data_IF_945419906813
#
_entry.id   IF_945419906813
#
_cell.length_a   1.000
_cell.length_b   1.000
_cell.length_c   1.000
_cell.angle_alpha   90.00
_cell.angle_beta   90.00
_cell.angle_gamma   90.00
#
_symmetry.space_group_name_H-M   'P 1'
#
loop_
_entity.id
_entity.type
_entity.pdbx_description
1 polymer ?
#
# COMPACT_ATOMS: atom_id res chain seq x y z
N UNK A 1 0.35 -1.57 24.71
CA UNK A 1 1.92 -2.54 25.35
C UNK A 1 2.88 -1.75 24.25
N UNK A 2 3.93 -1.38 24.26
CA UNK A 2 4.82 -1.23 23.69
C UNK A 2 5.23 -1.99 22.52
N UNK A 3 5.42 -1.47 21.45
CA UNK A 3 6.15 -2.33 20.31
C UNK A 3 7.23 -3.46 20.93
N UNK A 4 7.17 -5.16 20.27
CA UNK A 4 7.87 -5.79 20.62
C UNK A 4 8.36 -5.43 19.37
N UNK A 5 9.72 -5.94 19.16
CA UNK A 5 11.01 -6.43 18.04
C UNK A 5 11.02 -8.48 18.13
N UNK A 6 10.81 -8.45 16.93
CA UNK A 6 11.82 -9.65 17.29
C UNK A 6 13.22 -10.13 17.68
N UNK A 7 13.17 -11.06 18.57
CA UNK A 7 15.08 -11.38 19.01
C UNK A 7 16.28 -11.00 18.12
N UNK A 8 16.79 -10.85 18.82
CA UNK A 8 18.34 -10.97 18.14
C UNK A 8 18.46 -12.56 17.78
N UNK A 9 18.68 -13.48 18.79
CA UNK A 9 18.48 -14.80 18.52
C UNK A 9 17.40 -15.34 17.49
N UNK A 10 16.10 -15.37 17.55
CA UNK A 10 15.22 -15.54 16.84
C UNK A 10 15.03 -14.93 15.81
N UNK A 11 15.78 -13.77 15.11
CA UNK A 11 15.73 -13.41 13.72
C UNK A 11 17.74 -14.38 13.44
N UNK A 12 18.25 -14.58 14.43
CA UNK A 12 19.62 -15.22 13.60
C UNK A 12 19.40 -16.60 13.21
N UNK A 13 18.52 -17.00 13.98
CA UNK A 13 17.20 -18.55 13.58
C UNK A 13 17.31 -18.91 12.48
N UNK A 14 16.68 -17.53 11.78
CA UNK A 14 15.75 -17.57 10.59
C UNK A 14 17.49 -17.39 9.43
N UNK A 15 17.87 -16.85 9.48
CA UNK A 15 19.23 -17.08 8.94
C UNK A 15 19.80 -18.28 9.19
N UNK A 16 19.91 -19.03 10.28
CA UNK A 16 20.45 -20.46 10.00
C UNK A 16 19.52 -21.18 8.86
N UNK A 17 18.24 -20.95 8.74
CA UNK A 17 17.10 -21.72 8.23
C UNK A 17 17.47 -21.10 6.47
N UNK A 18 17.87 -19.75 6.38
CA UNK A 18 18.65 -19.46 5.06
C UNK A 18 19.23 -20.70 4.36
N UNK A 19 20.61 -20.49 5.12
CA UNK A 19 21.43 -21.22 5.24
C UNK A 19 21.52 -22.90 5.21
N UNK A 20 20.20 -23.25 5.68
CA UNK A 20 19.56 -24.98 5.41
C UNK A 20 19.22 -24.83 4.14
N UNK A 21 18.18 -23.88 3.70
CA UNK A 21 17.44 -24.11 2.52
C UNK A 21 18.62 -23.98 1.38
N UNK A 22 19.62 -22.93 1.74
CA UNK A 22 20.73 -23.35 0.62
C UNK A 22 21.70 -24.66 0.17
N UNK A 23 21.61 -24.70 1.34
CA UNK A 23 22.81 -26.22 1.75
C UNK A 23 21.59 -27.27 0.87
N UNK A 24 20.39 -27.87 1.41
CA UNK A 24 19.57 -28.32 0.40
C UNK A 24 19.50 -28.32 -1.25
N UNK A 25 19.29 -26.96 -1.54
CA UNK A 25 19.52 -26.74 -3.01
C UNK A 25 20.79 -27.11 -3.67
N UNK A 26 21.89 -27.06 -2.80
CA UNK A 26 23.13 -27.30 -3.18
C UNK A 26 24.01 -26.68 -4.32
N UNK A 27 24.04 -26.98 -5.68
CA UNK A 27 24.44 -26.41 -6.99
C UNK A 27 23.08 -25.79 -7.67
N UNK A 28 22.03 -26.71 -7.34
CA UNK A 28 20.78 -26.00 -8.18
C UNK A 28 20.71 -24.70 -7.37
N UNK A 29 20.18 -23.89 -9.35
CA UNK A 29 19.36 -22.58 -9.28
C UNK A 29 17.84 -22.46 -9.45
N UNK A 30 17.51 -23.44 -8.42
CA UNK A 30 16.01 -23.49 -8.32
C UNK A 30 14.98 -21.72 -8.91
N UNK A 31 14.36 -21.66 -10.10
CA UNK A 31 13.16 -20.62 -9.90
C UNK A 31 12.41 -20.27 -8.99
N UNK A 32 11.84 -19.06 -8.95
CA UNK A 32 11.33 -18.31 -7.85
C UNK A 32 9.83 -17.88 -8.50
N UNK A 33 9.16 -17.33 -8.51
CA UNK A 33 7.79 -16.70 -8.98
C UNK A 33 7.22 -16.32 -7.80
N UNK A 34 6.68 -14.91 -7.67
CA UNK A 34 5.49 -14.26 -6.71
C UNK A 34 4.97 -13.18 -7.16
N UNK A 35 3.72 -13.61 -7.16
CA UNK A 35 2.70 -12.74 -7.52
C UNK A 35 2.03 -12.34 -6.38
N UNK A 36 1.56 -10.62 -6.14
CA UNK A 36 1.49 -9.42 -5.46
C UNK A 36 -0.15 -9.08 -6.00
N UNK A 37 -1.17 -9.49 -5.26
CA UNK A 37 -2.19 -9.10 -5.14
C UNK A 37 -3.00 -8.38 -3.99
N UNK A 38 -3.05 -7.11 -4.37
CA UNK A 38 -3.66 -5.93 -3.39
C UNK A 38 -2.80 -4.70 -3.26
N UNK A 39 -2.34 -4.35 -2.30
CA UNK A 39 -1.94 -3.05 -2.40
C UNK A 39 -0.34 -2.79 -1.81
N UNK A 40 0.21 -1.85 -1.86
CA UNK A 40 1.66 -1.25 -1.85
C UNK A 40 2.57 -2.20 -0.03
N UNK A 41 1.67 -2.35 0.33
CA UNK A 41 2.22 -3.51 1.67
C UNK A 41 2.27 -4.47 1.35
N UNK A 42 1.35 -5.16 0.73
CA UNK A 42 2.01 -6.43 0.21
C UNK A 42 2.69 -6.67 -1.04
N UNK A 43 2.89 -5.43 -1.61
CA UNK A 43 4.25 -5.01 -2.39
C UNK A 43 5.77 -5.13 -1.78
N UNK A 44 5.80 -4.59 -0.63
CA UNK A 44 6.70 -4.80 0.21
C UNK A 44 7.23 -5.43 1.01
N UNK A 45 6.14 -6.54 1.48
CA UNK A 45 5.96 -8.12 2.09
C UNK A 45 6.78 -8.96 0.77
N UNK A 46 6.36 -8.49 -0.15
CA UNK A 46 6.93 -9.42 -1.36
C UNK A 46 8.10 -9.14 -1.70
N UNK A 47 8.58 -7.91 -1.54
CA UNK A 47 9.88 -7.65 -1.66
C UNK A 47 10.93 -8.43 0.05
N UNK A 48 10.48 -8.16 0.54
CA UNK A 48 11.43 -9.12 1.99
C UNK A 48 11.34 -10.36 1.80
N UNK A 49 10.53 -11.29 0.79
CA UNK A 49 10.26 -12.64 1.09
C UNK A 49 11.07 -13.14 -0.47
N UNK A 50 10.99 -12.03 -1.49
CA UNK A 50 12.41 -12.24 -2.68
C UNK A 50 13.20 -12.32 -1.99
N UNK A 51 13.79 -11.22 -1.14
CA UNK A 51 15.25 -11.48 -0.83
C UNK A 51 15.41 -12.71 0.05
N UNK A 52 14.35 -13.01 1.06
CA UNK A 52 14.99 -14.25 1.79
C UNK A 52 14.79 -15.31 0.73
N UNK A 53 14.40 -15.49 -0.42
CA UNK A 53 14.04 -16.70 -1.28
C UNK A 53 15.90 -16.41 -2.10
N UNK A 54 16.04 -15.31 -2.42
CA UNK A 54 17.12 -14.74 -3.10
C UNK A 54 18.89 -15.40 -2.15
N UNK A 55 18.50 -14.74 -1.00
CA UNK A 55 19.82 -15.60 0.03
C UNK A 55 20.06 -16.87 -0.23
N UNK A 56 18.66 -17.68 -0.03
CA UNK A 56 18.37 -18.77 -0.44
C UNK A 56 19.11 -19.87 -1.41
N UNK A 57 19.42 -19.10 -2.66
CA UNK A 57 19.51 -19.05 -3.62
C UNK A 57 18.90 -19.35 -4.92
N UNK A 58 17.08 -18.95 -5.04
CA UNK A 58 16.78 -18.95 -5.59
C UNK A 58 17.12 -17.55 -6.86
N UNK A 59 16.49 -17.76 -8.18
CA UNK A 59 16.45 -16.76 -8.82
C UNK A 59 15.10 -17.10 -9.71
N UNK A 60 14.78 -15.06 -9.58
CA UNK A 60 13.74 -14.73 -9.57
C UNK A 60 12.87 -15.10 -10.85
N UNK A 61 11.42 -15.24 -10.96
CA UNK A 61 11.48 -15.56 -13.21
C UNK A 61 10.03 -14.79 -12.84
N UNK A 62 9.70 -14.35 -14.11
CA UNK A 62 8.55 -13.76 -14.61
C UNK A 62 7.36 -14.78 -14.90
N UNK A 63 7.68 -15.75 -15.11
CA UNK A 63 6.68 -17.21 -15.71
C UNK A 63 6.19 -17.56 -14.34
N UNK A 64 5.01 -18.43 -14.21
CA UNK A 64 5.19 -19.91 -13.03
C UNK A 64 5.59 -20.93 -13.84
N UNK A 65 5.74 -21.38 -15.20
CA UNK A 65 6.20 -22.44 -15.45
C UNK A 65 7.27 -22.76 -15.65
N UNK A 66 8.33 -22.03 -15.00
CA UNK A 66 9.49 -22.28 -15.32
C UNK A 66 9.93 -22.46 -13.67
N UNK A 67 8.77 -21.96 -12.58
CA UNK A 67 9.38 -21.74 -11.33
C UNK A 67 9.77 -22.97 -10.44
N UNK A 68 10.10 -23.53 -9.73
CA UNK A 68 10.11 -24.40 -8.74
C UNK A 68 9.69 -24.19 -7.41
N UNK A 69 9.32 -22.47 -6.72
CA UNK A 69 8.99 -22.37 -6.24
C UNK A 69 7.56 -21.16 -6.59
N UNK A 70 6.52 -20.79 -6.46
CA UNK A 70 5.51 -20.08 -6.73
C UNK A 70 5.06 -19.41 -5.75
N UNK A 71 4.34 -18.05 -5.66
CA UNK A 71 4.47 -17.65 -4.51
C UNK A 71 2.98 -16.65 -4.58
N UNK A 72 2.16 -16.20 -4.02
CA UNK A 72 0.99 -15.41 -4.11
C UNK A 72 0.73 -15.08 -2.80
N UNK A 73 0.88 -13.41 -2.94
CA UNK A 73 0.53 -12.80 -1.57
C UNK A 73 -0.74 -12.10 -2.26
N UNK A 74 -1.15 -11.97 -1.10
CA UNK A 74 -2.82 -11.37 -1.23
C UNK A 74 -3.38 -10.96 -0.13
N UNK A 75 -4.70 -10.08 -0.42
CA UNK A 75 -5.08 -8.78 -0.36
C UNK A 75 -6.34 -9.56 0.42
N UNK A 76 -7.22 -9.49 1.63
CA UNK A 76 -8.48 -9.31 2.11
C UNK A 76 -9.16 -8.22 1.80
N UNK A 77 -8.84 -6.89 1.58
CA UNK A 77 -9.38 -5.81 1.29
C UNK A 77 -10.17 -5.64 0.10
N UNK A 78 -9.93 -6.23 -1.20
CA UNK A 78 -10.80 -6.10 -2.19
C UNK A 78 -11.32 -7.33 -2.78
N UNK A 79 -12.72 -7.70 -2.88
CA UNK A 79 -13.47 -8.83 -3.42
C UNK A 79 -12.51 -9.47 -4.63
N UNK A 80 -12.54 -9.11 -5.89
CA UNK A 80 -11.84 -8.88 -6.79
C UNK A 80 -10.38 -9.34 -6.37
N UNK A 81 -10.02 -9.21 -5.42
CA UNK A 81 -7.87 -9.57 -5.09
C UNK A 81 -8.30 -11.29 -4.95
N UNK A 82 -9.75 -11.73 -3.86
CA UNK A 82 -9.42 -12.79 -3.30
C UNK A 82 -10.04 -13.76 -4.92
N UNK A 83 -11.10 -13.43 -5.35
CA UNK A 83 -11.52 -14.59 -6.13
C UNK A 83 -10.22 -14.58 -7.48
N UNK A 84 -9.74 -13.73 -7.63
CA UNK A 84 -8.85 -13.71 -8.45
C UNK A 84 -7.38 -14.98 -8.26
N UNK A 85 -6.67 -14.68 -6.50
CA UNK A 85 -5.98 -15.19 -5.93
C UNK A 85 -6.15 -16.99 -5.87
N UNK A 86 -7.31 -17.24 -5.70
CA UNK A 86 -8.25 -18.01 -5.87
C UNK A 86 -8.15 -18.73 -7.00
N UNK A 87 -8.67 -17.90 -8.44
CA UNK A 87 -8.39 -18.80 -9.31
C UNK A 87 -6.80 -18.87 -10.41
N UNK A 88 -6.34 -18.17 -9.92
CA UNK A 88 -4.66 -18.32 -10.20
C UNK A 88 -3.97 -19.77 -9.84
N UNK A 89 -4.22 -19.98 -7.88
CA UNK A 89 -3.97 -20.73 -7.10
C UNK A 89 -4.63 -22.17 -7.83
N UNK A 90 -5.66 -22.08 -8.36
CA UNK A 90 -6.45 -23.17 -8.75
C UNK A 90 -5.73 -23.80 -10.52
N UNK A 91 -5.58 -22.53 -11.33
CA UNK A 91 -4.89 -22.59 -12.09
C UNK A 91 -3.52 -24.16 -12.21
N UNK A 92 -3.09 -23.95 -11.33
CA UNK A 92 -1.55 -24.28 -10.84
C UNK A 92 -1.71 -25.95 -10.75
N UNK A 93 -3.17 -26.39 -10.40
CA UNK A 93 -3.46 -27.97 -10.44
C UNK A 93 -2.60 -29.09 -11.14
N UNK A 94 -2.89 -28.15 -12.64
CA UNK A 94 -1.90 -29.11 -13.91
C UNK A 94 -1.06 -29.32 -13.92
N UNK A 95 0.05 -27.83 -13.36
CA UNK A 95 1.72 -27.78 -13.42
C UNK A 95 2.18 -28.76 -11.90
N UNK A 96 1.22 -28.49 -10.72
CA UNK A 96 1.83 -29.03 -9.44
C UNK A 96 1.45 -31.04 -9.98
N UNK A 97 0.65 -31.94 -10.61
CA UNK A 97 0.45 -33.09 -11.28
C UNK A 97 1.72 -33.36 -11.90
N UNK A 98 2.31 -32.47 -13.13
CA UNK A 98 3.22 -32.50 -14.38
C UNK A 98 4.91 -32.75 -13.36
N UNK A 99 4.86 -31.76 -12.62
CA UNK A 99 6.00 -31.21 -11.57
C UNK A 99 5.79 -31.25 -9.95
N UNK A 100 5.50 -32.90 -9.37
CA UNK A 100 4.98 -32.81 -8.09
C UNK A 100 6.14 -32.17 -6.81
N UNK A 101 7.61 -31.77 -7.32
CA UNK A 101 8.25 -31.53 -6.48
C UNK A 101 8.22 -29.82 -6.25
N UNK A 102 7.33 -29.13 -7.31
CA UNK A 102 7.37 -27.50 -6.99
C UNK A 102 6.36 -27.21 -5.99
N UNK A 103 6.88 -25.73 -5.10
CA UNK A 103 6.43 -25.55 -4.08
C UNK A 103 5.36 -24.59 -4.48
N UNK A 104 4.65 -24.88 -4.02
CA UNK A 104 3.56 -23.89 -4.02
C UNK A 104 2.73 -23.19 -2.65
N UNK A 105 3.14 -21.76 -2.92
CA UNK A 105 2.60 -21.25 -1.51
C UNK A 105 1.71 -19.88 -1.61
N UNK A 106 1.03 -19.49 -0.78
CA UNK A 106 -0.05 -18.46 -0.55
C UNK A 106 0.28 -17.38 0.98
N UNK A 107 0.31 -16.46 0.89
CA UNK A 107 0.54 -15.93 1.96
C UNK A 107 -0.59 -14.17 2.14
N UNK A 108 -0.33 -13.26 3.10
CA UNK A 108 -0.60 -12.39 3.11
C UNK A 108 -2.31 -11.95 3.67
N UNK A 109 -3.13 -11.17 3.75
CA UNK A 109 -4.24 -10.86 4.54
C UNK A 109 -5.24 -12.02 4.47
N UNK A 110 -5.26 -12.56 3.09
CA UNK A 110 -6.55 -13.32 3.40
C UNK A 110 -5.93 -14.73 3.71
N UNK A 111 -4.54 -15.22 3.79
CA UNK A 111 -4.49 -16.87 4.89
C UNK A 111 -5.01 -16.58 6.07
N UNK A 112 -4.77 -14.92 6.85
CA UNK A 112 -5.44 -14.78 8.57
C UNK A 112 -7.40 -15.05 8.54
N UNK A 113 -7.85 -15.00 7.38
CA UNK A 113 -9.21 -15.32 7.72
C UNK A 113 -9.38 -16.94 7.55
N UNK A 114 -9.65 -17.12 8.78
CA UNK A 114 -10.35 -18.48 9.06
C UNK A 114 -11.09 -19.57 7.88
N UNK A 115 -12.04 -18.45 7.11
CA UNK A 115 -13.08 -18.85 6.44
C UNK A 115 -11.72 -19.52 5.22
N UNK A 116 -10.65 -19.16 4.77
CA UNK A 116 -9.69 -18.86 3.73
C UNK A 116 -8.92 -20.30 3.68
N UNK A 117 -8.35 -20.11 4.94
CA UNK A 117 -7.50 -21.29 5.53
C UNK A 117 -8.17 -22.73 5.02
N UNK A 118 -9.29 -22.74 5.67
CA UNK A 118 -10.13 -23.65 5.76
C UNK A 118 -10.65 -24.00 3.75
N UNK A 119 -10.73 -23.20 3.46
CA UNK A 119 -10.74 -23.53 1.58
C UNK A 119 -9.75 -24.14 1.08
N UNK A 120 -8.32 -23.51 1.49
CA UNK A 120 -7.20 -23.97 1.08
C UNK A 120 -6.89 -25.07 1.78
N UNK A 121 -7.14 -25.99 2.67
CA UNK A 121 -7.46 -26.94 2.93
C UNK A 121 -7.84 -28.11 2.30
N UNK A 122 -9.20 -27.83 2.02
CA UNK A 122 -10.12 -28.42 1.81
C UNK A 122 -10.56 -28.52 -0.25
N UNK A 123 -9.96 -27.18 -0.44
CA UNK A 123 -10.14 -27.35 -2.17
C UNK A 123 -9.31 -27.15 -2.94
N UNK A 124 -7.91 -26.71 -2.35
CA UNK A 124 -6.13 -26.72 -2.51
C UNK A 124 -5.30 -27.05 -2.39
N UNK A 125 -5.45 -28.57 -2.35
CA UNK A 125 -3.96 -29.49 -2.19
C UNK A 125 -3.09 -29.35 -2.57
N UNK A 126 -2.93 -28.83 -3.55
CA UNK A 126 -1.51 -28.46 -4.47
C UNK A 126 -1.03 -27.43 -3.62
N UNK A 127 -1.21 -26.59 -2.24
CA UNK A 127 -1.06 -25.62 -1.62
C UNK A 127 0.22 -26.27 -0.50
N UNK A 128 1.53 -26.14 -0.54
CA UNK A 128 2.52 -27.12 0.35
C UNK A 128 2.52 -26.11 1.24
N UNK A 129 2.29 -24.86 1.57
CA UNK A 129 2.63 -23.25 2.12
C UNK A 129 1.81 -22.28 2.48
N UNK A 130 1.15 -22.22 3.43
CA UNK A 130 -0.07 -21.03 4.02
C UNK A 130 0.44 -20.05 5.00
N UNK A 131 1.00 -19.16 5.18
CA UNK A 131 1.04 -18.28 6.34
C UNK A 131 0.54 -16.78 6.09
N UNK A 132 0.12 -16.46 7.47
CA UNK A 132 -0.37 -14.96 7.70
C UNK A 132 0.73 -14.08 7.62
N UNK A 133 0.68 -12.41 7.89
CA UNK A 133 0.85 -11.77 7.47
C UNK A 133 1.91 -11.53 8.94
N UNK A 134 1.32 -12.42 10.21
CA UNK A 134 2.65 -12.26 11.41
C UNK A 134 3.93 -13.00 11.40
N UNK A 135 3.84 -14.25 9.98
CA UNK A 135 4.74 -15.42 10.23
C UNK A 135 5.27 -14.82 8.96
N UNK A 136 5.31 -14.03 8.25
CA UNK A 136 6.83 -13.38 7.30
C UNK A 136 7.81 -13.43 7.58
N UNK A 137 8.21 -13.15 8.30
CA UNK A 137 9.84 -13.09 9.15
C UNK A 137 10.39 -14.67 9.30
N UNK A 138 9.41 -16.05 9.58
CA UNK A 138 9.51 -16.99 9.76
C UNK A 138 9.41 -17.64 8.19
N UNK A 139 9.39 -17.22 7.53
CA UNK A 139 9.45 -17.89 5.69
C UNK A 139 10.69 -18.68 5.77
N UNK A 140 11.89 -18.31 5.93
CA UNK A 140 12.75 -19.28 6.01
C UNK A 140 12.37 -20.49 6.58
N UNK A 141 12.27 -20.51 7.77
CA UNK A 141 12.01 -22.00 8.72
C UNK A 141 10.69 -22.62 8.66
N UNK A 142 9.95 -22.06 7.95
CA UNK A 142 8.67 -22.29 7.08
C UNK A 142 8.65 -23.15 5.54
N UNK A 143 9.96 -22.41 4.71
CA UNK A 143 10.02 -23.36 3.56
C UNK A 143 10.63 -24.37 3.80
N UNK A 144 11.86 -23.90 4.62
CA UNK A 144 12.59 -25.20 5.15
C UNK A 144 11.74 -26.53 5.49
N UNK A 145 10.82 -26.90 6.52
CA UNK A 145 9.93 -27.65 6.65
C UNK A 145 9.65 -28.28 5.82
N UNK A 146 9.02 -27.61 4.64
CA UNK A 146 8.10 -27.84 3.25
C UNK A 146 9.17 -29.13 3.17
N UNK A 147 10.45 -28.66 2.47
CA UNK A 147 11.11 -29.25 1.83
C UNK A 147 12.16 -30.75 2.40
N UNK A 148 11.94 -30.42 3.74
CA UNK A 148 12.22 -31.83 4.68
C UNK A 148 10.80 -32.71 4.79
N UNK A 149 10.28 -32.18 5.78
CA UNK A 149 8.77 -32.74 5.71
C UNK A 149 7.91 -33.45 4.72
N UNK A 150 8.29 -33.05 3.74
CA UNK A 150 7.33 -33.31 2.62
C UNK A 150 5.56 -32.98 2.87
N UNK A 151 5.50 -32.05 3.58
CA UNK A 151 3.94 -31.90 3.83
C UNK A 151 3.48 -30.57 3.90
N UNK A 152 2.32 -30.39 3.86
CA UNK A 152 2.16 -29.15 3.57
C UNK A 152 1.79 -28.26 5.17
N UNK A 153 2.43 -27.28 5.16
CA UNK A 153 2.83 -26.42 6.58
C UNK A 153 1.73 -25.06 6.50
N UNK A 154 0.95 -25.06 7.50
CA UNK A 154 0.23 -24.01 8.06
C UNK A 154 0.64 -22.86 9.19
N UNK A 155 0.82 -21.40 8.68
CA UNK A 155 1.56 -20.88 9.91
C UNK A 155 0.59 -19.63 9.80
N UNK A 156 -0.66 -19.72 10.40
CA UNK A 156 -1.29 -18.72 10.69
C UNK A 156 -1.60 -17.72 12.43
N UNK A 157 -0.59 -18.19 12.95
CA UNK A 157 -0.40 -17.91 14.32
C UNK A 157 0.85 -16.55 14.37
N UNK A 158 0.99 -15.95 15.59
CA UNK A 158 2.00 -14.99 15.40
C UNK A 158 1.73 -14.01 16.51
N UNK A 159 2.94 -13.26 16.95
CA UNK A 159 2.23 -12.18 17.50
C UNK A 159 2.58 -10.82 16.84
N UNK A 160 2.58 -9.78 17.40
CA UNK A 160 2.51 -8.64 17.03
C UNK A 160 3.98 -7.79 16.53
N UNK A 161 5.09 -8.73 16.25
CA UNK A 161 6.42 -8.74 16.42
C UNK A 161 6.74 -7.76 15.15
N UNK A 162 8.03 -6.78 15.42
CA UNK A 162 8.39 -6.50 13.90
C UNK A 162 10.22 -7.58 14.04
N UNK A 163 10.32 -7.38 12.97
CA UNK A 163 11.39 -8.06 12.29
C UNK A 163 12.54 -7.10 11.73
N UNK A 164 13.63 -6.68 12.24
CA UNK A 164 14.54 -6.00 11.74
C UNK A 164 15.80 -6.67 10.66
N UNK A 165 16.51 -6.10 9.54
CA UNK A 165 17.08 -6.42 9.24
C UNK A 165 17.10 -7.94 8.36
N UNK A 166 16.30 -8.50 7.88
CA UNK A 166 16.08 -9.21 6.82
C UNK A 166 16.17 -8.75 5.24
N UNK A 167 16.66 -9.75 4.59
CA UNK A 167 16.76 -9.57 3.35
C UNK A 167 15.60 -8.94 2.25
N UNK A 168 15.98 -8.06 1.61
CA UNK A 168 15.21 -7.36 0.64
C UNK A 168 15.47 -7.58 -0.68
N UNK A 169 15.11 -7.88 -1.50
CA UNK A 169 15.32 -7.72 -3.40
C UNK A 169 13.66 -6.58 -3.57
N UNK A 170 14.69 -5.25 -3.75
CA UNK A 170 13.67 -4.27 -4.11
C UNK A 170 13.18 -4.34 -6.05
N UNK A 171 12.17 -4.02 -5.86
CA UNK A 171 12.13 -3.73 -7.40
C UNK A 171 13.33 -2.59 -7.85
N UNK A 172 13.43 -2.76 -9.35
CA UNK A 172 14.05 -1.75 -10.04
C UNK A 172 12.83 -0.74 -10.76
N UNK A 173 13.99 0.84 -10.74
CA UNK A 173 13.34 2.18 -10.97
C UNK A 173 13.28 2.98 -9.89
N UNK A 174 12.94 4.26 -10.44
CA UNK A 174 12.92 5.28 -9.54
C UNK A 174 12.10 4.83 -8.11
N UNK A 175 11.07 4.34 -7.55
CA UNK A 175 10.18 4.23 -6.44
C UNK A 175 10.59 2.99 -5.35
N UNK A 176 10.33 3.20 -4.02
CA UNK A 176 11.14 2.24 -3.16
C UNK A 176 10.30 2.63 -1.78
N UNK A 177 9.36 1.24 -1.72
CA UNK A 177 8.28 1.58 -0.12
C UNK A 177 9.10 1.20 0.58
N UNK A 178 8.96 1.47 1.67
CA UNK A 178 9.64 2.01 2.78
C UNK A 178 8.41 1.76 4.07
N UNK A 179 8.20 0.75 4.75
CA UNK A 179 7.60 0.18 5.72
C UNK A 179 7.66 1.14 6.76
N UNK A 180 7.16 1.65 7.92
CA UNK A 180 7.41 2.56 9.21
C UNK A 180 6.73 2.18 10.14
N UNK A 181 5.66 1.16 9.71
CA UNK A 181 4.35 0.97 11.08
C UNK A 181 3.72 -0.19 10.30
N UNK A 182 3.13 -0.80 11.15
CA UNK A 182 1.95 -2.23 10.64
C UNK A 182 0.67 -2.06 11.30
N UNK A 183 -0.40 -2.98 11.29
CA UNK A 183 -1.68 -2.92 12.06
C UNK A 183 -2.34 -1.53 11.74
N UNK A 184 -3.60 -1.68 12.51
CA UNK A 184 -4.32 0.19 12.76
C UNK A 184 -5.18 -0.55 14.25
N UNK A 185 -5.17 0.44 14.89
CA UNK A 185 -6.02 0.74 15.80
C UNK A 185 -7.56 1.34 16.09
N UNK A 186 -7.84 2.11 14.76
CA UNK A 186 -8.73 2.57 14.53
C UNK A 186 -10.01 1.45 14.79
N UNK A 187 -10.21 0.39 13.71
CA UNK A 187 -11.76 -0.68 13.90
C UNK A 187 -12.27 0.05 13.52
N UNK A 188 -12.67 0.89 12.15
CA UNK A 188 -13.55 1.38 11.35
C UNK A 188 -14.45 0.11 10.91
N UNK A 189 -15.60 -0.04 11.36
CA UNK A 189 -16.87 -1.10 10.86
C UNK A 189 -16.73 -1.36 9.76
N UNK A 190 -16.45 -0.78 8.55
CA UNK A 190 -16.53 -1.83 7.45
C UNK A 190 -14.72 -2.05 7.24
N UNK A 191 -13.83 -1.76 8.16
CA UNK A 191 -12.28 -2.12 7.99
C UNK A 191 -11.90 -3.47 8.52
N UNK A 192 -11.05 -4.50 7.56
CA UNK A 192 -10.65 -6.04 8.24
C UNK A 192 -9.49 -5.98 8.60
N UNK A 193 -8.82 -4.59 8.09
CA UNK A 193 -7.28 -4.53 8.52
C UNK A 193 -6.71 -4.97 9.89
N UNK A 194 -7.54 -4.31 11.00
CA UNK A 194 -7.30 -4.19 12.07
C UNK A 194 -7.08 -6.16 12.86
N UNK A 195 -8.22 -6.90 11.81
CA UNK A 195 -8.33 -7.94 12.15
C UNK A 195 -7.00 -9.17 11.74
N UNK A 196 -6.55 -8.61 10.41
CA UNK A 196 -5.62 -9.08 9.84
C UNK A 196 -4.16 -9.31 9.69
N UNK A 197 -4.24 -7.90 10.42
CA UNK A 197 -2.72 -7.46 10.13
C UNK A 197 -2.54 -6.47 11.81
N UNK A 198 -3.22 -6.77 12.86
CA UNK A 198 -2.84 -6.95 14.47
C UNK A 198 -2.78 -5.28 14.57
N UNK A 199 -2.78 -4.93 16.13
CA UNK A 199 -2.10 -3.42 16.17
C UNK A 199 -1.32 -2.89 15.85
N UNK A 200 -1.68 -1.44 16.49
CA UNK A 200 -0.76 -0.84 15.76
C UNK A 200 0.85 -1.08 16.23
N UNK A 201 1.66 -0.82 15.31
CA UNK A 201 2.74 -1.25 15.65
C UNK A 201 4.19 0.19 15.00
N UNK A 202 4.66 0.37 15.40
CA UNK A 202 5.79 1.37 15.14
C UNK A 202 7.55 0.56 14.73
N UNK A 203 7.85 0.97 13.60
CA UNK A 203 9.11 1.04 13.68
C UNK A 203 10.05 1.90 14.42
N UNK A 204 11.52 1.13 15.13
CA UNK A 204 11.97 2.20 15.40
C UNK A 204 12.79 3.38 14.24
N UNK A 205 12.36 4.62 14.52
CA UNK A 205 12.85 5.83 13.68
C UNK A 205 14.40 5.62 12.98
N UNK A 206 15.36 4.82 14.04
CA UNK A 206 17.26 5.06 13.67
C UNK A 206 16.77 3.45 12.70
N UNK A 207 16.08 2.57 12.84
CA UNK A 207 16.05 1.43 11.43
C UNK A 207 15.14 2.30 10.50
N UNK A 208 14.31 3.14 10.52
CA UNK A 208 13.36 3.50 9.21
C UNK A 208 14.71 4.51 8.68
N UNK A 209 15.25 5.33 9.41
CA UNK A 209 16.25 5.95 8.75
C UNK A 209 17.78 5.25 7.88
N UNK A 210 18.08 4.43 8.81
CA UNK A 210 18.80 3.62 8.20
C UNK A 210 18.71 3.01 6.52
N UNK A 211 17.71 2.41 6.83
CA UNK A 211 16.85 1.62 5.84
C UNK A 211 16.70 2.58 4.39
N UNK A 212 16.46 4.12 4.41
CA UNK A 212 16.06 4.87 4.06
C UNK A 212 17.58 5.60 3.20
N UNK A 213 18.70 5.89 4.16
CA UNK A 213 20.05 5.82 3.58
C UNK A 213 20.23 4.74 2.49
N UNK A 214 20.62 3.44 3.03
CA UNK A 214 20.25 2.34 1.91
C UNK A 214 19.41 2.64 0.76
N UNK A 215 18.27 3.34 0.41
CA UNK A 215 17.59 3.00 -0.53
C UNK A 215 17.96 4.63 -1.56
N UNK A 216 18.41 5.70 -0.95
CA UNK A 216 18.87 6.76 -1.63
C UNK A 216 19.92 6.37 -2.14
N UNK A 217 20.69 5.42 -1.69
CA UNK A 217 22.23 5.39 -2.05
C UNK A 217 22.17 4.26 -3.16
N UNK A 218 21.15 3.42 -3.21
CA UNK A 218 20.94 3.11 -4.50
C UNK A 218 19.79 3.52 -5.29
N UNK A 219 20.10 5.08 -4.97
CA UNK A 219 19.77 5.82 -6.24
C UNK A 219 17.92 5.67 -6.65
N UNK A 220 17.14 5.61 -5.55
CA UNK A 220 16.15 5.53 -5.37
C UNK A 220 15.69 7.34 -5.41
N UNK A 221 14.11 7.54 -5.96
CA UNK A 221 14.36 9.05 -5.83
C UNK A 221 12.94 9.53 -5.24
N UNK A 222 12.32 8.28 -5.26
CA UNK A 222 10.63 8.65 -4.34
C UNK A 222 10.32 7.61 -3.94
N UNK A 223 10.64 7.74 -1.98
CA UNK A 223 10.23 6.55 -1.18
C UNK A 223 8.77 7.04 -0.42
N UNK A 224 8.10 6.05 -0.72
CA UNK A 224 6.96 5.88 -0.02
C UNK A 224 6.53 5.53 1.41
N UNK A 225 6.59 6.05 2.44
CA UNK A 225 6.46 5.85 3.59
C UNK A 225 5.04 5.32 3.66
N UNK A 226 5.01 3.67 4.06
CA UNK A 226 4.33 2.76 4.18
C UNK A 226 3.61 2.28 5.92
N UNK A 227 2.15 2.39 5.88
CA UNK A 227 1.53 1.95 7.05
C UNK A 227 0.28 1.58 7.16
N UNK A 228 -0.90 1.06 8.05
CA UNK A 228 -1.72 1.00 7.62
C UNK A 228 -3.00 2.56 8.57
N UNK A 229 -2.16 3.12 9.38
CA UNK A 229 -2.38 4.63 9.34
C UNK A 229 -1.11 5.21 9.77
N UNK A 230 -0.74 6.06 8.96
CA UNK A 230 1.27 6.53 8.81
C UNK A 230 1.05 7.52 9.72
N UNK A 231 0.19 8.25 9.69
CA UNK A 231 0.08 9.64 10.96
C UNK A 231 0.28 9.36 11.87
N UNK A 232 -0.79 8.01 12.45
CA UNK A 232 -0.11 7.63 13.90
C UNK A 232 1.38 7.06 14.85
N UNK A 233 1.98 7.00 13.77
CA UNK A 233 3.38 6.83 13.96
C UNK A 233 4.17 7.24 15.49
N UNK A 234 4.45 6.46 16.21
CA UNK A 234 5.08 6.74 17.33
C UNK A 234 4.59 6.45 18.70
N UNK A 235 2.76 6.64 18.58
CA UNK A 235 2.10 6.47 19.87
C UNK A 235 2.35 4.94 20.79
N UNK A 236 3.11 4.41 20.11
CA UNK A 236 3.07 3.26 20.42
C UNK A 236 4.57 2.75 21.09
N UNK A 237 5.64 3.62 21.47
CA UNK A 237 7.13 3.58 20.74
C UNK A 237 7.81 3.86 22.56
N UNK A 238 6.75 5.10 22.99
CA UNK A 238 7.23 5.32 24.48
C UNK A 238 8.44 6.35 24.41
N UNK A 239 8.24 6.87 23.33
CA UNK A 239 9.65 7.90 22.92
C UNK A 239 8.95 9.28 22.47
N UNK A 240 9.02 10.74 22.79
CA UNK A 240 8.95 11.20 22.47
C UNK A 240 9.11 11.77 20.91
N UNK A 241 8.60 10.75 19.85
CA UNK A 241 9.17 11.29 18.79
C UNK A 241 7.21 10.60 17.76
N UNK A 242 7.05 11.68 17.20
CA UNK A 242 5.79 11.45 16.18
C UNK A 242 6.11 11.40 14.74
N UNK A 243 4.60 11.17 14.00
CA UNK A 243 5.18 11.22 12.83
C UNK A 243 5.74 12.43 12.12
N UNK A 244 5.57 13.58 12.62
CA UNK A 244 5.77 15.15 11.94
C UNK A 244 7.76 15.63 12.16
N UNK A 245 7.68 14.25 13.53
CA UNK A 245 9.25 14.46 13.80
C UNK A 245 10.09 13.28 12.92
N UNK A 246 9.70 12.05 12.68
CA UNK A 246 10.17 11.25 11.49
C UNK A 246 10.05 12.07 10.58
N UNK A 247 9.11 12.33 9.90
CA UNK A 247 9.09 13.28 8.43
C UNK A 247 10.35 14.53 8.38
N UNK A 248 10.61 14.92 9.66
CA UNK A 248 11.85 16.05 9.86
C UNK A 248 12.97 14.80 9.93
N UNK A 249 13.12 14.32 10.35
CA UNK A 249 14.36 13.20 10.57
C UNK A 249 14.81 12.55 9.06
N UNK A 250 13.58 12.32 8.40
CA UNK A 250 13.90 11.79 7.34
C UNK A 250 14.64 12.39 6.31
N UNK A 251 14.02 14.01 5.95
CA UNK A 251 14.23 14.55 5.49
C UNK A 251 15.53 15.48 5.75
N UNK A 252 16.34 15.67 7.02
CA UNK A 252 17.10 15.73 6.83
C UNK A 252 18.51 14.39 6.25
N UNK A 253 17.94 13.36 5.81
CA UNK A 253 19.09 12.20 4.96
C UNK A 253 19.29 12.86 3.65
N UNK A 254 20.57 13.09 3.23
CA UNK A 254 21.55 13.50 2.27
C UNK A 254 20.83 12.96 0.84
N UNK A 255 20.72 13.42 0.04
CA UNK A 255 20.28 13.24 -1.61
C UNK A 255 19.22 13.92 -2.12
N UNK A 256 18.96 13.57 -3.33
CA UNK A 256 17.99 14.07 -3.92
C UNK A 256 16.64 13.22 -3.92
N UNK A 257 15.69 13.50 -3.39
CA UNK A 257 14.85 12.32 -3.49
C UNK A 257 13.26 12.63 -2.90
N UNK A 258 12.22 12.67 -3.18
CA UNK A 258 11.04 13.01 -2.41
C UNK A 258 10.47 11.99 -1.40
N UNK A 259 9.93 11.72 -0.19
CA UNK A 259 9.38 11.42 0.49
C UNK A 259 7.87 11.14 0.28
N UNK A 260 7.12 10.75 0.32
CA UNK A 260 5.76 10.44 0.36
C UNK A 260 4.81 9.58 1.32
N UNK A 261 3.74 9.96 1.48
CA UNK A 261 2.81 8.83 2.39
C UNK A 261 1.92 8.89 1.73
N UNK A 262 0.98 7.45 2.05
CA UNK A 262 -0.50 7.46 2.00
C UNK A 262 -1.28 7.21 3.15
N UNK A 263 -2.58 6.72 3.65
CA UNK A 263 -3.15 5.86 4.30
C UNK A 263 -2.94 6.87 5.57
N UNK A 264 -3.80 8.22 5.82
CA UNK A 264 -4.01 8.64 6.90
C UNK A 264 -4.80 8.81 7.35
N UNK A 265 -5.39 9.44 8.64
CA UNK A 265 -6.72 9.12 9.13
C UNK A 265 -6.40 10.47 9.73
N UNK A 266 -8.10 10.89 9.52
CA UNK A 266 -8.54 12.59 9.95
C UNK A 266 -7.91 12.69 11.78
N UNK A 267 -8.43 11.89 12.16
CA UNK A 267 -8.00 11.88 13.89
C UNK A 267 -6.72 11.99 14.57
N UNK A 268 -5.76 11.75 13.55
CA UNK A 268 -4.14 12.09 13.30
C UNK A 268 -3.49 13.05 12.60
N UNK A 269 -4.36 13.87 11.66
CA UNK A 269 -3.80 14.65 10.81
C UNK A 269 -3.77 16.05 11.94
N UNK A 270 -2.38 16.48 12.66
CA UNK A 270 -1.96 17.75 13.51
C UNK A 270 -1.53 18.47 12.78
N UNK A 271 -2.03 19.80 13.05
CA UNK A 271 -1.09 21.11 12.87
C UNK A 271 0.49 20.94 12.40
N UNK A 272 1.00 19.59 13.87
CA UNK A 272 2.66 19.86 13.59
C UNK A 272 2.91 19.25 12.78
N UNK A 273 1.87 18.36 11.48
CA UNK A 273 2.29 17.58 10.62
C UNK A 273 2.04 18.33 9.39
N UNK A 274 1.11 19.18 9.56
CA UNK A 274 0.66 20.17 8.41
C UNK A 274 2.48 21.08 8.28
N UNK A 275 2.77 21.24 9.34
CA UNK A 275 3.82 22.51 9.30
C UNK A 275 5.11 21.90 9.17
N UNK A 276 5.14 20.26 9.07
CA UNK A 276 6.27 19.48 9.05
C UNK A 276 6.45 19.13 7.45
N UNK A 277 5.54 19.20 7.18
CA UNK A 277 5.05 18.96 5.43
C UNK A 277 5.34 20.20 4.31
N UNK A 278 5.14 21.13 5.00
CA UNK A 278 5.62 22.66 4.63
C UNK A 278 6.77 23.25 4.76
N UNK A 279 7.44 22.78 6.14
CA UNK A 279 8.66 23.22 6.13
C UNK A 279 9.94 22.16 5.40
N UNK A 280 9.55 20.77 5.58
CA UNK A 280 10.61 20.06 4.80
C UNK A 280 10.57 19.74 3.06
N UNK A 281 11.65 20.05 2.47
CA UNK A 281 11.68 20.21 1.21
C UNK A 281 11.43 18.67 0.12
N UNK A 282 11.97 17.48 0.45
CA UNK A 282 11.65 16.79 0.45
C UNK A 282 10.16 15.99 0.53
N UNK A 283 9.42 16.54 1.71
CA UNK A 283 8.38 15.77 1.68
C UNK A 283 7.13 16.53 0.48
N UNK A 284 7.07 15.29 -0.28
CA UNK A 284 5.93 15.87 -1.00
C UNK A 284 5.06 16.98 -0.81
N UNK A 285 4.56 17.44 -1.23
CA UNK A 285 3.10 19.08 -1.77
C UNK A 285 1.97 17.76 -2.18
N UNK A 286 2.02 16.39 -0.86
CA UNK A 286 0.59 15.73 -1.39
C UNK A 286 -0.13 15.51 0.01
N UNK A 287 -1.15 15.51 0.27
CA UNK A 287 -1.91 15.16 1.24
C UNK A 287 -3.33 14.00 0.85
N UNK A 288 -2.85 12.87 1.24
CA UNK A 288 -4.01 11.44 1.14
C UNK A 288 -4.71 11.30 2.24
N UNK A 289 -5.73 11.89 2.94
CA UNK A 289 -6.98 12.22 3.93
C UNK A 289 -8.06 11.48 3.50
N UNK A 290 -8.33 10.21 3.36
CA UNK A 290 -9.18 9.53 4.06
C UNK A 290 -10.65 10.33 4.85
N UNK A 291 -11.55 10.90 4.03
CA UNK A 291 -12.64 11.42 5.06
C UNK A 291 -13.66 9.98 5.08
N UNK A 292 -13.82 9.19 3.68
CA UNK A 292 -14.77 8.04 3.69
C UNK A 292 -16.65 8.76 3.33
N UNK A 293 -16.76 9.88 4.22
CA UNK A 293 -18.10 10.41 3.95
C UNK A 293 -18.51 12.09 4.48
N UNK A 294 -18.98 12.25 3.38
CA UNK A 294 -19.43 13.70 4.08
C UNK A 294 -20.81 13.82 5.14
N UNK A 295 -21.45 12.83 5.74
CA UNK A 295 -22.42 13.06 6.53
C UNK A 295 -22.04 12.19 7.94
N UNK A 296 -21.82 13.33 9.07
CA UNK A 296 -21.54 12.67 10.45
C UNK A 296 -22.48 11.73 10.99
N UNK A 297 -23.66 11.23 10.39
CA UNK A 297 -24.64 10.11 10.79
C UNK A 297 -23.48 9.05 9.86
N UNK A 298 -23.26 8.60 8.78
CA UNK A 298 -22.74 7.96 8.30
C UNK A 298 -21.18 7.94 8.77
N UNK A 299 -20.55 8.56 9.11
CA UNK A 299 -18.75 8.74 9.67
C UNK A 299 -19.26 8.03 11.31
N UNK A 300 -20.42 8.42 11.83
CA UNK A 300 -20.24 7.51 13.34
C UNK A 300 -20.48 5.97 13.17
N UNK A 301 -21.60 5.81 12.13
CA UNK A 301 -21.63 3.90 11.91
C UNK A 301 -20.44 3.49 11.59
N UNK A 302 -19.54 4.23 10.54
CA UNK A 302 -18.27 3.88 10.20
C UNK A 302 -17.44 3.63 11.10
N UNK A 303 -17.56 4.26 12.69
CA UNK A 303 -16.63 4.33 13.77
C UNK A 303 -15.33 5.32 13.16
N UNK A 304 -16.03 6.13 12.85
CA UNK A 304 -15.32 7.30 12.59
C UNK A 304 -15.66 8.24 13.95
N UNK A 305 -14.70 8.85 14.31
CA UNK A 305 -14.23 9.37 15.37
C UNK A 305 -14.32 11.36 15.09
N UNK A 306 -14.65 11.91 13.74
CA UNK A 306 -14.37 13.34 13.60
C UNK A 306 -16.00 13.74 12.73
N UNK A 307 -15.62 14.83 12.61
CA UNK A 307 -17.03 15.37 11.61
C UNK A 307 -16.48 15.92 10.65
N UNK A 308 -17.84 16.09 9.65
CA UNK A 308 -17.36 16.96 8.38
C UNK A 308 -16.60 18.36 8.31
N UNK A 309 -17.25 18.99 9.84
CA UNK A 309 -16.39 20.38 10.09
C UNK A 309 -15.15 20.02 10.68
N UNK A 310 -15.27 18.85 11.32
CA UNK A 310 -13.35 19.26 11.69
C UNK A 310 -12.51 19.32 10.26
N UNK A 311 -12.68 17.79 9.61
CA UNK A 311 -12.06 17.52 8.44
C UNK A 311 -12.21 18.73 7.43
N UNK A 312 -12.95 19.53 7.66
CA UNK A 312 -13.18 20.55 6.54
C UNK A 312 -12.05 22.13 7.35
N UNK A 313 -11.97 21.87 8.39
CA UNK A 313 -11.08 22.80 9.33
C UNK A 313 -9.33 22.38 8.81
N UNK A 314 -9.20 20.90 8.88
CA UNK A 314 -7.99 20.20 8.50
C UNK A 314 -7.62 20.38 7.67
N UNK A 315 -8.33 20.53 6.52
CA UNK A 315 -8.23 20.59 5.18
C UNK A 315 -7.63 22.42 4.91
N UNK A 316 -8.26 23.34 5.62
CA UNK A 316 -8.00 24.62 5.79
C UNK A 316 -6.81 24.71 5.86
N UNK A 317 -6.98 24.08 7.15
CA UNK A 317 -5.28 24.29 8.23
C UNK A 317 -3.89 23.80 6.88
N UNK A 318 -4.18 22.92 6.50
CA UNK A 318 -3.49 22.25 5.56
C UNK A 318 -2.78 23.38 4.36
N UNK A 319 -3.78 23.98 3.66
CA UNK A 319 -4.04 24.96 2.68
C UNK A 319 -4.13 26.16 3.12
N UNK A 320 -3.72 26.64 4.64
CA UNK A 320 -3.08 27.81 4.90
C UNK A 320 -1.68 27.84 4.80
N UNK A 321 -1.03 27.10 5.22
CA UNK A 321 0.39 26.64 4.79
C UNK A 321 1.38 26.28 4.23
N UNK A 322 0.09 25.54 3.39
CA UNK A 322 0.75 24.76 1.52
C UNK A 322 -0.61 25.44 0.57
N UNK A 323 -0.39 26.05 -0.28
CA UNK A 323 -1.70 26.64 -0.66
C UNK A 323 -2.02 25.76 -2.11
N UNK A 324 -0.76 25.29 -2.74
CA UNK A 324 -0.86 25.24 -3.60
C UNK A 324 -1.06 22.87 -3.35
N UNK A 325 -1.14 22.44 -2.38
CA UNK A 325 -1.07 21.00 -1.86
C UNK A 325 -2.01 20.38 -2.67
N UNK A 326 -1.82 19.23 -3.18
CA UNK A 326 -2.62 18.61 -3.80
C UNK A 326 -3.14 17.67 -2.86
N UNK A 327 -4.57 17.24 -2.98
CA UNK A 327 -5.39 16.85 -2.20
C UNK A 327 -5.91 15.72 -2.59
N UNK A 328 -5.95 14.18 -2.09
CA UNK A 328 -6.52 13.23 -2.50
C UNK A 328 -7.27 12.48 -1.22
N UNK A 329 -8.20 11.40 -1.49
CA UNK A 329 -9.23 11.05 -0.08
C UNK A 329 -9.69 9.66 -0.67
N UNK A 330 -10.13 9.03 -0.03
CA UNK A 330 -10.96 8.17 -0.38
C UNK A 330 -12.01 8.49 0.03
N UNK A 331 -13.49 7.42 -0.56
CA UNK A 331 -14.84 7.93 -0.43
C UNK A 331 -15.75 6.11 -0.61
N UNK A 332 -16.29 6.31 0.32
CA UNK A 332 -17.54 4.93 0.22
C UNK A 332 -18.88 5.53 -0.32
N UNK A 333 -19.27 5.20 -1.32
CA UNK A 333 -20.86 5.39 -1.18
C UNK A 333 -21.62 4.28 -0.84
N UNK A 334 -23.22 4.09 -1.02
CA UNK A 334 -23.63 3.66 -0.15
C UNK A 334 -23.39 2.47 0.86
N UNK A 335 -22.76 2.84 2.16
CA UNK A 335 -22.40 2.14 3.01
C UNK A 335 -23.96 1.93 3.75
N UNK A 336 -24.02 0.96 4.12
CA UNK A 336 -25.52 0.34 4.96
C UNK A 336 -26.00 1.70 5.86
N UNK A 337 -27.21 1.80 5.36
CA UNK A 337 -28.23 2.64 5.79
C UNK A 337 -27.89 4.35 5.40
N UNK A 338 -27.21 4.87 4.69
CA UNK A 338 -26.97 5.81 3.72
C UNK A 338 -28.22 5.94 3.41
N UNK A 339 -28.63 7.19 3.85
CA UNK A 339 -29.69 7.82 3.04
C UNK A 339 -29.68 9.21 1.74
N UNK A 340 -30.65 9.57 1.38
CA UNK A 340 -30.16 10.89 0.12
C UNK A 340 -29.84 11.43 0.92
N UNK A 341 -30.04 11.94 1.79
CA UNK A 341 -29.44 13.58 2.60
C UNK A 341 -28.50 13.44 3.12
N UNK A 342 -27.80 11.76 4.03
CA UNK A 342 -26.41 11.96 3.76
C UNK A 342 -25.52 11.79 2.56
N UNK A 343 -26.02 11.45 1.46
CA UNK A 343 -25.79 11.29 0.19
C UNK A 343 -24.95 12.80 -0.09
N UNK A 344 -26.39 14.06 0.27
CA UNK A 344 -26.06 15.09 -0.24
C UNK A 344 -24.65 15.89 0.17
N UNK A 345 -24.68 15.45 1.69
CA UNK A 345 -23.59 16.09 2.62
C UNK A 345 -22.12 15.63 2.23
N UNK A 346 -22.40 14.26 1.38
CA UNK A 346 -20.80 13.83 0.83
C UNK A 346 -20.74 14.80 -0.29
N UNK A 347 -21.59 14.82 -1.52
CA UNK A 347 -21.41 15.87 -2.44
C UNK A 347 -21.29 17.36 -2.23
N UNK A 348 -22.04 17.54 -1.51
CA UNK A 348 -21.37 19.19 -0.67
C UNK A 348 -19.96 19.15 0.04
N UNK A 349 -19.15 18.30 0.65
CA UNK A 349 -18.11 18.17 1.52
C UNK A 349 -16.98 18.13 -0.28
N UNK A 350 -17.43 17.64 -0.97
CA UNK A 350 -16.98 17.46 -2.08
C UNK A 350 -16.41 18.47 -2.41
N UNK A 351 -17.67 19.06 -3.64
CA UNK A 351 -17.39 20.67 -3.99
C UNK A 351 -16.58 21.40 -3.02
N UNK A 352 -17.36 21.52 -1.98
CA UNK A 352 -16.48 22.30 -0.94
C UNK A 352 -14.84 22.28 -0.87
N UNK A 353 -14.67 21.14 -0.92
CA UNK A 353 -13.28 20.78 -0.50
C UNK A 353 -12.27 20.58 -1.94
N UNK A 354 -13.17 20.22 -3.10
CA UNK A 354 -12.23 20.52 -4.13
C UNK A 354 -10.58 19.74 -4.00
N UNK A 355 -11.13 18.28 -4.35
CA UNK A 355 -9.86 17.27 -4.21
C UNK A 355 -9.47 17.00 -5.45
N UNK A 356 -7.46 17.07 -5.61
CA UNK A 356 -7.14 16.70 -6.54
C UNK A 356 -7.42 14.86 -7.22
N UNK A 357 -7.55 14.65 -6.48
CA UNK A 357 -7.80 13.09 -6.64
C UNK A 357 -8.81 12.42 -5.71
N UNK A 358 -9.88 11.83 -6.00
CA UNK A 358 -11.01 10.97 -5.20
C UNK A 358 -10.73 9.34 -5.54
N UNK A 359 -10.54 8.41 -4.68
CA UNK A 359 -10.25 7.42 -4.43
C UNK A 359 -12.23 7.08 -4.71
N UNK A 360 -12.63 6.75 -5.68
CA UNK A 360 -14.49 6.61 -4.53
C UNK A 360 -14.33 5.17 -4.70
N UNK A 361 -14.97 4.19 -3.91
CA UNK A 361 -15.72 3.28 -3.90
C UNK A 361 -17.66 2.97 -3.68
N UNK A 362 -18.07 1.88 -4.42
CA UNK A 362 -18.88 1.09 -3.72
C UNK A 362 -18.84 0.40 -2.63
N UNK A 363 -19.72 0.38 -1.64
CA UNK A 363 -19.61 -0.08 -0.49
C UNK A 363 -19.82 -1.75 -0.91
N UNK A 364 -18.88 -2.37 -0.23
CA UNK A 364 -18.80 -4.07 -0.62
C UNK A 364 -18.47 -4.82 0.92
N UNK A 365 -19.52 -5.56 1.53
CA UNK A 365 -19.21 -6.00 2.48
C UNK A 365 -18.03 -6.89 2.41
N UNK A 366 -17.46 -7.02 3.77
CA UNK A 366 -16.28 -7.69 3.89
C UNK A 366 -16.62 -9.03 5.49
N UNK A 367 -16.19 -10.45 4.78
CA UNK A 367 -16.65 -11.29 5.96
C UNK A 367 -15.88 -10.68 6.89
N UNK A 368 -16.34 -11.30 7.95
CA UNK A 368 -15.61 -10.48 9.78
C UNK A 368 -15.81 -8.87 10.16
N UNK A 369 -16.07 -8.39 9.22
CA UNK A 369 -15.98 -7.01 9.49
C UNK A 369 -18.01 -6.69 10.52
N UNK A 370 -17.76 -5.60 10.97
CA UNK A 370 -19.16 -5.40 11.77
C UNK A 370 -20.39 -4.62 10.78
N UNK A 371 -19.83 -4.16 9.85
CA UNK A 371 -20.70 -3.37 8.92
C UNK A 371 -21.09 -4.73 7.61
N UNK A 372 -20.70 -6.18 7.57
CA UNK A 372 -21.10 -6.78 6.95
C UNK A 372 -22.45 -6.94 6.86
N UNK A 373 -22.73 -7.39 8.73
CA UNK A 373 -23.86 -7.48 9.25
C UNK A 373 -25.11 -6.31 9.53
N UNK A 374 -24.93 -5.30 8.81
CA UNK A 374 -25.54 -4.05 8.96
C UNK A 374 -26.62 -3.95 7.91
N UNK A 375 -28.13 -3.77 8.45
CA UNK A 375 -29.39 -3.56 7.32
C UNK A 375 -29.20 -2.09 6.49
N UNK A 376 -29.32 -2.54 5.41
CA UNK A 376 -29.00 -2.16 4.24
C UNK A 376 -30.05 -1.96 3.47
N UNK A 377 -30.93 -0.56 3.35
CA UNK A 377 -32.11 -0.42 2.70
C UNK A 377 -32.11 0.41 1.47
N UNK A 378 -30.91 0.76 1.01
CA UNK A 378 -30.58 0.87 -0.19
C UNK A 378 -30.47 0.21 -1.26
N UNK A 379 -31.17 0.32 -2.85
CA UNK A 379 -31.46 -0.51 -3.41
C UNK A 379 -29.56 -0.11 -4.27
N UNK A 380 -29.46 -1.32 -5.17
CA UNK A 380 -28.14 -0.97 -6.17
C UNK A 380 -28.71 0.16 -7.43
N UNK A 381 -29.63 0.31 -7.56
CA UNK A 381 -29.78 1.54 -8.19
C UNK A 381 -29.54 3.09 -7.88
N UNK A 382 -30.00 2.54 -6.74
CA UNK A 382 -30.23 4.29 -5.36
C UNK A 382 -28.36 4.57 -5.55
N UNK A 383 -27.57 3.08 -4.60
CA UNK A 383 -26.34 3.28 -4.78
C UNK A 383 -25.68 3.80 -6.29
N UNK A 384 -26.07 3.25 -6.99
CA UNK A 384 -25.38 3.52 -8.75
C UNK A 384 -25.99 4.85 -9.05
N UNK A 385 -26.63 5.36 -8.90
CA UNK A 385 -27.18 6.75 -8.92
C UNK A 385 -26.19 7.88 -8.55
N UNK A 386 -26.07 7.45 -7.27
CA UNK A 386 -25.44 8.03 -5.94
C UNK A 386 -24.11 8.33 -6.58
N UNK A 387 -23.30 7.21 -6.86
CA UNK A 387 -21.65 7.41 -7.45
C UNK A 387 -21.47 7.75 -8.44
N UNK A 388 -22.75 7.35 -9.27
CA UNK A 388 -22.65 8.28 -11.03
C UNK A 388 -22.59 9.87 -10.63
N UNK A 389 -23.59 10.70 -9.54
CA UNK A 389 -23.23 11.79 -9.34
C UNK A 389 -21.97 12.05 -8.84
N UNK A 390 -21.74 11.56 -7.80
CA UNK A 390 -20.01 12.00 -7.52
C UNK A 390 -18.98 11.86 -8.21
N UNK A 391 -19.18 10.71 -9.57
CA UNK A 391 -18.16 10.81 -10.30
C UNK A 391 -18.17 12.36 -11.16
N UNK A 392 -19.49 12.43 -11.32
CA UNK A 392 -19.32 13.56 -12.36
C UNK A 392 -18.68 15.30 -11.38
N UNK A 393 -19.32 14.82 -10.43
CA UNK A 393 -18.80 16.17 -9.85
C UNK A 393 -17.57 16.54 -9.10
N UNK A 394 -16.87 15.66 -9.27
CA UNK A 394 -15.67 14.96 -8.73
C UNK A 394 -14.80 15.27 -10.17
N UNK A 395 -15.02 15.07 -11.82
CA UNK A 395 -14.78 14.90 -12.48
C UNK A 395 -14.55 16.75 -13.06
N UNK A 396 -15.92 17.50 -13.04
CA UNK A 396 -15.64 18.78 -13.36
C UNK A 396 -14.57 19.22 -12.35
N UNK A 397 -14.43 19.15 -11.03
CA UNK A 397 -13.06 19.84 -9.99
C UNK A 397 -11.87 19.88 -10.66
N UNK A 398 -11.74 18.02 -11.04
CA UNK A 398 -10.52 17.70 -11.73
C UNK A 398 -10.10 18.56 -13.08
N UNK A 399 -11.33 18.91 -13.88
CA UNK A 399 -11.16 19.35 -14.96
C UNK A 399 -10.57 20.70 -15.11
N UNK A 400 -11.14 21.67 -13.90
CA UNK A 400 -10.76 23.03 -13.84
C UNK A 400 -9.62 22.99 -13.07
N UNK A 401 -9.43 22.47 -12.36
CA UNK A 401 -7.82 22.31 -11.76
C UNK A 401 -6.94 21.90 -12.19
N UNK A 402 -7.22 20.92 -13.23
CA UNK A 402 -6.15 20.72 -14.09
C UNK A 402 -6.02 21.21 -15.44
N UNK A 403 -7.06 22.10 -15.71
CA UNK A 403 -6.68 23.10 -16.04
C UNK A 403 -5.80 24.82 -15.77
N UNK A 404 -5.60 24.74 -15.28
CA UNK A 404 -4.61 25.26 -14.15
C UNK A 404 -3.33 25.03 -14.26
N UNK A 405 -3.19 23.78 -14.75
CA UNK A 405 -1.38 23.78 -15.37
C UNK A 405 -1.07 23.85 -16.65
N UNK A 406 -2.06 24.17 -17.27
CA UNK A 406 -1.57 24.45 -18.52
C UNK A 406 -0.27 25.67 -18.52
N UNK A 407 0.58 25.49 -19.37
CA UNK A 407 2.25 26.19 -19.48
C UNK A 407 2.93 26.47 -18.12
N UNK A 408 2.47 25.99 -17.02
CA UNK A 408 3.82 25.89 -16.17
C UNK A 408 4.46 25.28 -16.21
N UNK A 409 5.78 25.12 -16.03
CA UNK A 409 7.00 24.90 -15.30
C UNK A 409 7.29 23.70 -14.56
N UNK A 410 7.50 22.21 -14.51
CA UNK A 410 7.46 21.67 -13.21
C UNK A 410 8.55 21.08 -12.79
N UNK A 411 8.83 20.59 -11.93
CA UNK A 411 9.81 19.50 -11.50
C UNK A 411 9.05 17.80 -12.14
N UNK A 412 9.10 17.51 -12.59
CA UNK A 412 8.68 15.72 -12.77
C UNK A 412 9.48 15.18 -12.47
N UNK A 413 9.82 13.82 -11.65
CA UNK A 413 10.21 12.28 -11.47
C UNK A 413 9.86 11.30 -12.93
N UNK A 414 10.70 11.26 -13.21
CA UNK A 414 10.55 9.74 -14.45
C UNK A 414 10.61 8.63 -13.85
N UNK A 415 9.33 7.47 -14.58
CA UNK A 415 8.95 6.28 -13.44
C UNK A 415 8.96 5.47 -14.28
N UNK A 416 8.69 5.52 -15.19
CA UNK A 416 8.49 5.16 -16.64
C UNK A 416 8.24 5.35 -18.05
N UNK A 417 7.50 4.42 -18.71
CA UNK A 417 7.28 4.33 -20.36
C UNK A 417 5.68 4.18 -20.38
N UNK A 418 5.50 5.08 -20.98
CA UNK A 418 3.83 5.32 -21.58
C UNK A 418 3.78 4.38 -22.60
N UNK A 419 2.29 4.36 -22.99
CA UNK A 419 2.11 3.36 -24.27
C UNK A 419 2.16 4.17 -25.24
N UNK A 420 2.18 5.52 -25.32
CA UNK A 420 1.83 6.57 -26.88
C UNK A 420 3.49 6.61 -27.24
N UNK A 421 3.14 6.67 -28.51
CA UNK A 421 4.75 7.05 -29.22
C UNK A 421 4.87 9.00 -29.00
N UNK A 422 3.67 9.55 -28.93
CA UNK A 422 3.91 11.12 -29.16
C UNK A 422 4.75 11.42 -27.84
N UNK A 423 4.31 10.70 -26.65
CA UNK A 423 4.70 10.75 -25.10
C UNK A 423 5.00 9.98 -24.84
N UNK A 424 6.33 9.23 -25.09
CA UNK A 424 7.04 7.86 -24.77
C UNK A 424 7.09 7.59 -23.26
N UNK A 425 7.44 8.61 -22.12
CA UNK A 425 7.54 8.24 -20.75
C UNK A 425 6.16 9.15 -19.71
N UNK A 426 6.17 7.84 -18.98
CA UNK A 426 5.77 9.09 -17.69
C UNK A 426 6.70 9.28 -16.37
N UNK A 427 5.94 10.29 -15.79
CA UNK A 427 6.14 11.01 -15.18
C UNK A 427 5.45 11.69 -14.10
N UNK A 428 6.20 11.93 -12.24
CA UNK A 428 5.19 12.44 -11.48
C UNK A 428 5.14 13.46 -11.25
N UNK A 429 4.59 14.59 -10.68
CA UNK A 429 4.56 15.80 -10.52
C UNK A 429 4.96 15.18 -9.15
N UNK A 430 5.38 16.47 -8.03
CA UNK A 430 5.38 16.81 -6.69
C UNK A 430 4.26 16.26 -6.28
N UNK A 431 2.84 16.50 -6.18
CA UNK A 431 1.53 15.95 -6.35
C UNK A 431 1.24 14.55 -6.96
N UNK A 432 1.95 14.13 -6.91
CA UNK A 432 1.63 12.78 -7.43
C UNK A 432 1.06 12.60 -8.74
N UNK A 433 0.62 13.76 -9.54
CA UNK A 433 -0.53 13.83 -10.82
C UNK A 433 0.53 12.97 -12.00
N UNK A 434 0.24 12.12 -12.70
CA UNK A 434 0.51 11.32 -13.88
C UNK A 434 0.47 12.90 -14.54
N UNK A 435 1.85 12.78 -15.05
CA UNK A 435 2.26 13.34 -16.30
C UNK A 435 3.18 12.53 -17.76
N UNK A 436 2.24 12.45 -18.96
CA UNK A 436 3.54 11.52 -19.84
C UNK A 436 4.49 12.45 -20.49
N UNK A 437 5.61 12.30 -20.71
CA UNK A 437 6.80 12.99 -21.14
C UNK A 437 7.18 13.11 -22.16
N UNK A 438 7.38 13.98 -23.38
CA UNK A 438 8.30 14.16 -24.50
C UNK A 438 9.80 14.81 -24.50
N UNK A 439 10.45 14.59 -25.36
CA UNK A 439 11.93 15.33 -25.31
C UNK A 439 13.25 14.25 -25.24
N UNK A 440 14.13 14.91 -25.68
CA UNK A 440 15.39 14.48 -25.96
C UNK A 440 15.70 14.03 -24.46
N UNK A 441 16.92 12.97 -24.24
CA UNK A 441 17.71 12.79 -23.26
C UNK A 441 16.83 12.48 -21.99
N UNK A 442 15.83 12.14 -21.97
CA UNK A 442 15.10 11.47 -20.96
C UNK A 442 15.36 10.01 -20.47
N UNK A 443 15.65 10.02 -18.78
CA UNK A 443 15.75 8.69 -18.58
C UNK A 443 15.01 8.00 -17.04
N UNK A 444 14.68 7.04 -17.03
CA UNK A 444 13.71 6.56 -16.38
C UNK A 444 14.78 6.78 -14.40
N UNK A 445 13.96 7.44 -13.76
CA UNK A 445 14.67 7.33 -12.25
C UNK A 445 15.36 8.95 -12.42
N UNK A 446 15.18 10.04 -12.87
CA UNK A 446 15.63 10.98 -13.05
C UNK A 446 14.58 11.99 -12.69
N UNK A 447 14.71 13.26 -11.90
CA UNK A 447 13.93 14.67 -12.23
C UNK A 447 14.64 15.39 -13.17
N UNK A 448 13.45 15.91 -14.01
CA UNK A 448 13.37 17.22 -15.06
C UNK A 448 12.91 18.17 -15.24
N UNK A 449 13.14 18.75 -15.42
CA UNK A 449 11.87 19.95 -15.52
C UNK A 449 11.48 19.92 -16.61
N UNK A 450 9.88 20.64 -16.63
CA UNK A 450 9.64 20.10 -18.17
C UNK A 450 8.10 21.10 -17.98
N UNK A 451 7.79 21.59 -19.07
CA UNK A 451 6.41 22.60 -19.07
C UNK A 451 4.93 21.89 -19.89
N UNK A 452 3.83 21.89 -19.00
CA UNK A 452 3.08 21.49 -19.07
C UNK A 452 2.31 22.03 -20.58
N UNK A 453 2.17 20.86 -21.87
CA UNK A 453 1.34 21.73 -22.81
C UNK A 453 0.29 21.28 -23.44
N UNK A 454 -0.54 20.44 -23.00
CA UNK A 454 -1.95 20.12 -22.70
C UNK A 454 -2.29 19.21 -21.33
N UNK A 455 -3.18 19.77 -21.39
CA UNK A 455 -4.48 18.56 -20.47
C UNK A 455 -5.45 17.95 -20.39
N UNK A 456 -5.65 16.56 -19.76
CA UNK A 456 -6.25 15.55 -20.32
C UNK A 456 -7.10 15.11 -18.76
N UNK A 457 -8.51 15.17 -18.48
CA UNK A 457 -8.95 14.72 -17.55
C UNK A 457 -8.15 13.11 -17.15
N UNK A 458 -7.12 13.44 -15.64
CA UNK A 458 -6.75 12.51 -14.91
C UNK A 458 -4.94 11.96 -15.57
N UNK A 459 -4.47 13.03 -16.45
CA UNK A 459 -3.04 13.12 -17.41
C UNK A 459 -2.38 14.34 -18.06
N UNK A 460 -1.74 15.08 -17.55
CA UNK A 460 -0.73 15.96 -17.69
C UNK A 460 -0.03 15.19 -18.86
N UNK A 461 0.45 16.38 -19.86
CA UNK A 461 1.62 16.12 -21.02
C UNK A 461 2.34 17.09 -20.72
N UNK A 462 3.65 17.09 -21.04
CA UNK A 462 4.60 18.00 -20.91
C UNK A 462 5.78 17.43 -22.03
N UNK A 463 6.62 19.06 -22.58
CA UNK A 463 8.15 18.60 -22.99
C UNK A 463 8.95 18.70 -21.92
N UNK A 464 10.25 18.08 -21.74
CA UNK A 464 11.17 18.69 -21.25
C UNK A 464 11.47 19.72 -21.58
N UNK A 465 12.09 20.30 -20.85
CA UNK A 465 12.94 21.52 -21.65
C UNK A 465 14.65 21.87 -21.36
#
# INVERSE_FOLDING_TARGET
MATQNVSEEQLQSQFTYIDAVARLLGDKRPKAYTHTFGCQQNEADTERIRGMLSEMGYEMTDTPDEADFILFNTCAVREHAEDRAFGNIGALRHLKKERPDIVIAMCGCMAQQEKNVEKIKKSYPQVNLLFGTHALWRFPSLLYRVLTEKKRVFDIGGEDDIAEGLPVLRAKGAKAWLSIMYGCNNFCTYCIVPYVRGRERSRRPEEIEKELRELVDAGYKEITLLGQNVNSYGKDLGIDVDFADLLRRLNAVPGDFWLRFMTSHPKDASPKLFSAMAECDKVAKQLHLPFQSGSDEILHRMNRRYTAEHYKSLIADARSKMPDITLSSDIIVGFPGETEENFEDTLKLVQDTRFDLLFTFLYSPRAGTPAASYEDNATQQDKQRRFERLLKAQDEIVAEKQAAYQSKKLRLLVDGNAKGPEYPFTARTEGNLLVCVRGDDIKIGEFIEAEIEKTSLRCLFAHKL
#
